data_IF_674941464337
#
_entry.id   IF_674941464337
#
_cell.length_a   1.000
_cell.length_b   1.000
_cell.length_c   1.000
_cell.angle_alpha   90.00
_cell.angle_beta   90.00
_cell.angle_gamma   90.00
#
_symmetry.space_group_name_H-M   'P 1'
#
loop_
_entity.id
_entity.type
_entity.pdbx_description
1 polymer ?
#
# COMPACT_ATOMS: atom_id res chain seq x y z
N UNK A 1 -30.35 14.68 37.60
CA UNK A 1 -30.74 14.99 36.20
C UNK A 1 -29.36 15.38 35.38
N UNK A 2 -28.53 14.16 34.74
CA UNK A 2 -27.23 13.94 34.74
C UNK A 2 -26.31 14.96 34.16
N UNK A 3 -25.37 15.68 34.73
CA UNK A 3 -24.04 16.10 34.13
C UNK A 3 -23.75 15.60 33.12
N UNK A 4 -23.32 15.96 31.89
CA UNK A 4 -22.05 15.39 30.83
C UNK A 4 -21.28 16.68 30.40
N UNK A 5 -20.67 16.98 30.53
CA UNK A 5 -19.76 18.26 29.75
C UNK A 5 -18.65 17.34 29.49
N UNK A 6 -18.45 17.59 27.69
CA UNK A 6 -17.25 17.47 27.38
C UNK A 6 -15.96 18.48 27.39
N UNK A 7 -15.07 17.74 27.72
CA UNK A 7 -14.02 18.36 27.52
C UNK A 7 -13.31 18.94 26.35
N UNK A 8 -12.99 19.98 26.04
CA UNK A 8 -12.50 20.44 24.80
C UNK A 8 -11.12 20.09 24.28
N UNK A 9 -11.29 19.60 23.05
CA UNK A 9 -9.88 18.60 22.30
C UNK A 9 -8.93 19.30 22.23
N UNK A 10 -7.54 19.34 22.04
CA UNK A 10 -6.17 19.54 22.24
C UNK A 10 -5.88 20.47 21.56
N UNK A 11 -4.74 20.95 21.30
CA UNK A 11 -4.41 21.67 20.43
C UNK A 11 -4.08 21.62 19.00
N UNK A 12 -4.60 23.03 18.76
CA UNK A 12 -4.79 22.81 16.88
C UNK A 12 -3.07 23.25 16.34
N UNK A 13 -2.55 22.04 15.66
CA UNK A 13 -1.09 22.94 14.75
C UNK A 13 -1.63 24.00 14.09
N UNK A 14 -0.69 25.09 14.54
CA UNK A 14 -0.70 25.69 13.74
C UNK A 14 0.25 25.67 12.54
N UNK A 15 -0.24 25.77 11.06
CA UNK A 15 -0.01 25.48 9.94
C UNK A 15 1.14 27.01 9.79
N UNK A 16 2.41 26.77 10.26
CA UNK A 16 3.18 27.68 9.83
C UNK A 16 3.10 28.05 7.59
N UNK A 17 3.10 29.39 7.65
CA UNK A 17 2.98 30.04 6.08
C UNK A 17 4.40 30.67 6.00
N UNK A 18 5.26 29.71 5.92
CA UNK A 18 6.23 30.35 5.34
C UNK A 18 6.23 31.63 3.89
N UNK A 19 6.22 32.61 4.37
CA UNK A 19 6.12 33.45 2.71
C UNK A 19 7.24 33.50 2.12
N UNK A 20 7.56 33.11 0.92
CA UNK A 20 8.65 33.23 -0.06
C UNK A 20 8.54 34.34 -0.08
N UNK A 21 10.15 35.20 0.05
CA UNK A 21 10.53 36.36 -0.40
C UNK A 21 11.76 35.75 -1.05
N UNK A 22 12.20 36.27 -2.36
CA UNK A 22 13.45 35.88 -2.94
C UNK A 22 13.78 34.39 -3.87
N UNK A 23 13.88 34.59 -5.42
CA UNK A 23 14.61 33.59 -5.94
C UNK A 23 15.63 32.96 -6.40
N UNK A 24 16.20 33.42 -5.44
CA UNK A 24 18.11 33.26 -5.92
C UNK A 24 18.69 32.66 -4.67
N UNK A 25 18.02 31.45 -3.60
CA UNK A 25 18.73 30.43 -2.70
C UNK A 25 18.51 29.36 -3.31
N UNK A 26 18.16 28.75 -4.13
CA UNK A 26 18.11 27.67 -4.98
C UNK A 26 19.35 27.01 -5.61
N UNK A 27 20.33 28.19 -6.33
CA UNK A 27 21.33 27.81 -7.29
C UNK A 27 22.44 27.50 -6.71
N UNK A 28 22.83 28.31 -5.35
CA UNK A 28 23.95 27.71 -4.63
C UNK A 28 23.81 26.53 -3.72
N UNK A 29 22.89 26.05 -3.89
CA UNK A 29 23.41 24.91 -2.94
C UNK A 29 23.60 23.25 -3.96
N UNK A 30 23.37 23.65 -4.91
CA UNK A 30 24.22 22.46 -6.20
C UNK A 30 25.76 22.36 -6.46
N UNK A 31 26.17 23.68 -5.78
CA UNK A 31 27.82 23.76 -5.91
C UNK A 31 28.66 23.09 -5.23
N UNK A 32 27.90 23.39 -3.83
CA UNK A 32 29.28 23.05 -2.62
C UNK A 32 28.47 21.74 -1.62
N UNK A 33 28.92 20.32 -2.14
CA UNK A 33 28.87 19.92 -1.19
C UNK A 33 29.26 18.19 -1.21
N UNK A 34 30.85 17.69 -1.39
CA UNK A 34 30.88 16.42 -1.68
C UNK A 34 30.60 15.06 -1.13
N UNK A 35 29.12 14.94 -0.80
CA UNK A 35 27.88 14.58 0.21
C UNK A 35 27.58 13.09 -0.68
N UNK A 36 27.88 11.65 -0.34
CA UNK A 36 27.50 10.75 -1.43
C UNK A 36 25.52 10.23 -1.42
N UNK A 37 24.71 11.05 -0.25
CA UNK A 37 23.87 10.95 0.04
C UNK A 37 22.86 11.31 0.11
N UNK A 38 22.46 12.01 -0.93
CA UNK A 38 21.22 12.71 -1.83
C UNK A 38 20.57 11.41 -3.05
N UNK A 39 21.57 10.68 -3.60
CA UNK A 39 21.14 9.53 -4.53
C UNK A 39 20.05 8.46 -3.95
N UNK A 40 19.91 8.68 -2.56
CA UNK A 40 19.27 7.38 -2.13
C UNK A 40 17.91 7.83 -1.64
N UNK A 41 17.63 9.65 -1.57
CA UNK A 41 16.01 9.94 -1.15
C UNK A 41 14.94 10.49 -2.10
N UNK A 42 15.83 10.60 -3.26
CA UNK A 42 15.30 10.42 -4.69
C UNK A 42 15.27 8.98 -4.62
N UNK A 43 13.85 8.23 -4.22
CA UNK A 43 13.97 7.10 -4.77
C UNK A 43 12.29 6.73 -4.36
N UNK A 44 11.65 7.89 -4.64
CA UNK A 44 9.81 7.31 -4.85
C UNK A 44 9.54 8.03 -6.30
N UNK A 45 10.12 7.59 -6.61
CA UNK A 45 10.11 7.40 -8.21
C UNK A 45 11.06 7.08 -9.28
N UNK A 46 10.86 5.93 -9.47
CA UNK A 46 11.29 4.78 -10.33
C UNK A 46 12.40 4.05 -9.97
N UNK A 47 11.94 3.16 -9.02
CA UNK A 47 13.00 1.78 -9.43
C UNK A 47 11.59 0.95 -9.72
N UNK A 48 12.22 1.17 -10.96
CA UNK A 48 11.80 -0.56 -11.62
C UNK A 48 13.15 -1.23 -11.35
N UNK A 49 12.28 -2.35 -10.42
CA UNK A 49 12.72 -3.28 -10.42
C UNK A 49 11.66 -4.39 -10.62
N UNK A 50 11.15 -3.87 -11.81
CA UNK A 50 10.54 -5.03 -12.70
C UNK A 50 11.32 -5.83 -12.93
N UNK A 51 12.14 -6.66 -12.28
CA UNK A 51 12.71 -7.93 -12.79
C UNK A 51 11.63 -8.50 -13.84
N UNK A 52 12.17 -8.58 -15.50
CA UNK A 52 11.82 -9.07 -15.84
C UNK A 52 12.25 -10.90 -15.65
N UNK A 53 11.42 -11.70 -15.85
CA UNK A 53 11.77 -12.54 -15.75
C UNK A 53 12.29 -13.02 -17.35
N UNK A 54 13.62 -13.55 -17.24
CA UNK A 54 13.96 -13.98 -18.37
C UNK A 54 13.02 -15.24 -19.10
N UNK A 55 13.19 -15.12 -20.21
CA UNK A 55 12.62 -16.12 -21.00
C UNK A 55 12.61 -17.32 -20.58
N UNK A 56 12.30 -18.37 -19.76
CA UNK A 56 12.23 -19.83 -20.20
C UNK A 56 10.75 -19.98 -19.61
N UNK A 57 9.78 -20.03 -20.65
CA UNK A 57 8.77 -21.12 -21.29
C UNK A 57 7.49 -21.11 -20.00
N UNK A 58 6.32 -20.50 -20.95
CA UNK A 58 4.77 -21.39 -20.41
C UNK A 58 4.00 -20.80 -19.77
N UNK A 59 3.60 -19.71 -19.64
CA UNK A 59 2.31 -19.62 -18.79
C UNK A 59 1.67 -18.05 -19.76
N UNK A 60 1.36 -18.25 -20.65
CA UNK A 60 0.54 -16.86 -21.98
C UNK A 60 -0.90 -16.99 -21.10
N UNK A 61 -0.84 -15.17 -20.89
CA UNK A 61 -2.01 -14.47 -20.59
C UNK A 61 -3.37 -14.51 -19.45
N UNK A 62 -2.79 -13.76 -18.66
CA UNK A 62 -3.51 -12.93 -17.62
C UNK A 62 -3.61 -11.36 -17.58
N UNK A 63 -2.86 -11.00 -18.10
CA UNK A 63 -2.47 -9.33 -17.30
C UNK A 63 -3.36 -8.09 -18.62
N UNK A 64 -4.04 -8.76 -19.50
CA UNK A 64 -4.48 -7.85 -20.19
C UNK A 64 -6.34 -7.95 -19.85
N UNK A 65 -6.75 -8.62 -18.77
CA UNK A 65 -7.90 -8.60 -19.09
C UNK A 65 -8.37 -7.73 -17.73
N UNK A 66 -7.71 -6.82 -17.36
CA UNK A 66 -8.13 -5.95 -16.44
C UNK A 66 -8.23 -4.38 -16.60
N UNK A 67 -7.40 -4.31 -17.65
CA UNK A 67 -7.10 -3.08 -18.08
C UNK A 67 -8.75 -2.40 -19.20
N UNK A 68 -9.40 -1.30 -18.45
CA UNK A 68 -10.46 -0.52 -19.11
C UNK A 68 -9.89 -0.48 -20.68
N UNK A 69 -10.94 0.25 -21.61
CA UNK A 69 -10.63 1.49 -22.64
C UNK A 69 -9.63 2.51 -22.46
N UNK A 70 -9.54 2.86 -21.54
CA UNK A 70 -9.59 4.40 -20.94
C UNK A 70 -8.24 4.01 -20.46
N UNK A 71 -7.50 2.93 -20.07
CA UNK A 71 -6.31 2.43 -19.32
C UNK A 71 -6.53 2.40 -17.95
N UNK A 72 -7.53 2.46 -17.28
CA UNK A 72 -7.43 2.70 -15.57
C UNK A 72 -8.01 0.81 -15.23
N UNK A 73 -7.24 0.83 -14.39
CA UNK A 73 -6.89 -1.23 -13.50
C UNK A 73 -8.33 -0.93 -12.92
N UNK A 74 -8.76 -2.35 -13.25
CA UNK A 74 -10.09 -2.77 -12.15
C UNK A 74 -9.21 -3.61 -10.96
N UNK A 75 -9.81 -3.67 -9.79
CA UNK A 75 -9.09 -4.73 -8.84
C UNK A 75 -10.33 -6.25 -9.06
N UNK A 76 -9.07 -7.33 -8.91
CA UNK A 76 -9.81 -8.06 -9.64
C UNK A 76 -11.00 -9.39 -8.56
N UNK A 77 -10.74 -8.73 -7.03
CA UNK A 77 -11.37 -9.12 -5.80
C UNK A 77 -12.58 -8.49 -6.31
N UNK A 78 -12.97 -7.18 -6.02
CA UNK A 78 -14.44 -6.29 -5.61
C UNK A 78 -14.68 -5.36 -6.94
N UNK A 79 -13.84 -5.47 -8.09
CA UNK A 79 -14.16 -4.42 -9.21
C UNK A 79 -13.81 -3.22 -8.75
N UNK A 80 -13.83 -2.24 -7.89
CA UNK A 80 -13.43 -1.04 -7.59
C UNK A 80 -12.24 -0.58 -8.51
N UNK A 81 -12.10 0.40 -9.27
CA UNK A 81 -10.63 1.16 -9.42
C UNK A 81 -9.12 0.56 -8.76
N UNK A 82 -8.02 -0.10 -9.25
CA UNK A 82 -7.34 -0.73 -8.77
C UNK A 82 -5.94 0.54 -8.46
N UNK A 83 -5.20 -0.02 -7.77
CA UNK A 83 -3.84 1.10 -7.44
C UNK A 83 -2.93 0.81 -8.20
N UNK A 84 -3.15 -0.64 -8.38
CA UNK A 84 -1.63 -1.48 -9.28
C UNK A 84 -2.03 -2.87 -8.99
N UNK A 85 -0.63 -3.23 -8.83
CA UNK A 85 -0.37 -4.99 -8.75
C UNK A 85 0.31 -4.86 -7.47
N UNK A 86 -0.35 -5.92 -6.35
CA UNK A 86 -0.05 -5.66 -5.09
C UNK A 86 -0.28 -7.20 -4.58
N UNK A 87 0.96 -7.82 -4.37
CA UNK A 87 0.60 -9.61 -3.70
C UNK A 87 0.68 -10.03 -5.08
N UNK A 88 0.33 -10.09 -6.13
CA UNK A 88 0.52 -10.70 -7.33
C UNK A 88 -0.84 -10.71 -7.80
N UNK A 89 -1.06 -9.56 -7.35
CA UNK A 89 -2.55 -9.31 -8.05
C UNK A 89 -3.23 -7.55 -8.51
N UNK A 90 -3.71 -7.52 -9.60
CA UNK A 90 -4.38 -6.40 -9.57
C UNK A 90 -5.78 -5.81 -8.66
N UNK A 91 -5.01 -4.80 -7.82
CA UNK A 91 -6.20 -4.56 -6.58
C UNK A 91 -6.14 -3.11 -6.11
N UNK A 92 -7.89 -2.56 -5.39
CA UNK A 92 -7.95 -1.59 -4.99
C UNK A 92 -7.02 -1.87 -3.21
N UNK A 93 -6.72 -0.43 -2.87
CA UNK A 93 -6.26 -0.20 -1.41
C UNK A 93 -6.93 -0.62 -0.70
N UNK A 94 -8.24 -0.94 -0.53
CA UNK A 94 -8.99 -1.49 0.65
C UNK A 94 -8.84 -2.95 0.31
N UNK A 95 -8.35 -3.57 -0.56
CA UNK A 95 -8.23 -5.44 -0.88
C UNK A 95 -6.85 -5.51 -0.64
N UNK A 96 -5.95 -4.50 -0.76
CA UNK A 96 -4.65 -4.90 -0.59
C UNK A 96 -4.79 -4.56 1.00
N UNK A 97 -5.10 -3.88 1.85
CA UNK A 97 -5.13 -3.75 3.26
C UNK A 97 -5.42 -4.65 3.85
N UNK A 98 -7.09 -5.22 3.43
CA UNK A 98 -7.63 -5.91 4.17
C UNK A 98 -7.02 -7.41 3.91
N UNK A 99 -6.37 -7.92 2.67
CA UNK A 99 -5.39 -9.41 2.51
C UNK A 99 -4.36 -9.31 3.42
N UNK A 100 -3.75 -7.85 3.31
CA UNK A 100 -2.10 -7.70 4.56
C UNK A 100 -2.81 -7.88 6.07
N UNK A 101 -3.98 -7.66 6.54
CA UNK A 101 -4.29 -7.97 8.01
C UNK A 101 -4.62 -9.54 8.09
N UNK A 102 -5.31 -10.52 6.58
CA UNK A 102 -5.75 -11.76 6.86
C UNK A 102 -5.35 -12.31 6.21
N UNK A 103 -4.50 -12.18 5.48
CA UNK A 103 -3.84 -13.40 5.56
C UNK A 103 -2.87 -14.25 5.52
N UNK A 104 -2.57 -13.69 6.78
CA UNK A 104 -2.42 -15.40 7.90
C UNK A 104 -2.75 -15.32 8.85
N UNK A 105 -3.80 -15.69 9.05
CA UNK A 105 -5.00 -15.03 10.14
C UNK A 105 -5.54 -16.92 9.36
N UNK A 106 -5.74 -17.71 10.97
CA UNK A 106 -6.41 -18.88 10.63
C UNK A 106 -7.71 -19.17 9.98
N UNK A 107 -7.95 -19.99 8.96
CA UNK A 107 -8.73 -19.80 7.96
C UNK A 107 -9.84 -20.29 9.09
N UNK A 108 -10.37 -20.60 10.13
CA UNK A 108 -11.04 -21.17 11.16
C UNK A 108 -11.66 -19.91 12.05
N UNK A 109 -10.96 -18.46 11.65
CA UNK A 109 -11.24 -17.40 12.11
C UNK A 109 -12.37 -16.45 11.35
N UNK A 110 -12.57 -17.16 10.01
CA UNK A 110 -13.53 -16.83 8.74
C UNK A 110 -14.33 -17.55 8.72
N UNK A 111 -15.73 -17.32 9.42
CA UNK A 111 -16.73 -18.02 8.65
C UNK A 111 -17.96 -17.54 7.90
N UNK A 112 -18.43 -17.83 6.63
CA UNK A 112 -19.10 -17.45 5.89
C UNK A 112 -21.02 -17.35 6.86
N UNK A 113 -21.56 -16.22 6.80
CA UNK A 113 -22.84 -16.23 7.55
C UNK A 113 -24.00 -16.85 6.79
N UNK A 114 -23.68 -17.23 5.42
CA UNK A 114 -24.36 -17.85 4.00
C UNK A 114 -24.12 -18.82 3.49
N UNK A 115 -23.91 -18.72 2.18
CA UNK A 115 -23.58 -20.26 1.59
C UNK A 115 -21.44 -20.37 0.92
N UNK A 116 -21.24 -19.54 1.14
CA UNK A 116 -19.84 -19.27 0.93
C UNK A 116 -19.33 -18.93 -0.32
N UNK A 117 -20.76 -18.28 -0.87
CA UNK A 117 -20.85 -17.59 -2.03
C UNK A 117 -21.66 -16.49 -2.65
N UNK A 118 -21.05 -15.72 -1.42
CA UNK A 118 -20.77 -14.18 -1.17
C UNK A 118 -20.30 -13.36 -2.50
N UNK A 119 -21.49 -12.80 -2.67
CA UNK A 119 -21.13 -11.91 -4.53
C UNK A 119 -19.61 -10.46 -3.78
N UNK A 120 -18.62 -10.36 -4.27
CA UNK A 120 -17.56 -9.53 -3.62
C UNK A 120 -17.79 -8.08 -4.65
N UNK A 121 -18.19 -7.19 -4.63
CA UNK A 121 -18.46 -6.16 -5.01
C UNK A 121 -18.04 -4.82 -3.99
N UNK A 122 -17.79 -3.61 -4.88
CA UNK A 122 -16.94 -1.69 -4.51
C UNK A 122 -18.13 -2.20 -2.79
N UNK A 123 -19.32 -2.17 -2.98
CA UNK A 123 -20.50 -2.05 -2.12
C UNK A 123 -20.53 -3.01 -0.65
N UNK A 124 -20.61 -4.49 -1.44
CA UNK A 124 -21.04 -5.47 -0.48
C UNK A 124 -19.46 -6.41 0.29
N UNK A 125 -18.25 -6.11 -0.65
CA UNK A 125 -17.26 -6.17 0.05
C UNK A 125 -16.81 -5.95 1.80
N UNK A 126 -17.68 -5.57 2.50
CA UNK A 126 -17.85 -5.72 4.31
C UNK A 126 -18.68 -6.54 4.61
N UNK A 127 -19.40 -7.40 4.00
CA UNK A 127 -20.53 -8.07 4.48
C UNK A 127 -20.26 -9.70 5.04
N UNK A 128 -18.76 -9.97 3.79
CA UNK A 128 -18.50 -11.15 4.60
C UNK A 128 -16.99 -11.20 4.25
N UNK A 129 -16.33 -11.07 5.41
CA UNK A 129 -14.62 -11.82 5.46
C UNK A 129 -14.22 -12.70 5.20
N UNK A 130 -15.23 -13.58 5.15
CA UNK A 130 -14.68 -15.05 4.47
C UNK A 130 -14.43 -15.09 3.12
N UNK A 131 -15.70 -15.16 2.10
CA UNK A 131 -15.26 -14.96 1.21
C UNK A 131 -14.72 -13.81 0.28
N UNK A 132 -14.42 -12.61 1.08
CA UNK A 132 -13.75 -11.75 0.05
C UNK A 132 -12.36 -12.28 0.15
N UNK A 133 -11.86 -13.09 1.69
CA UNK A 133 -10.25 -13.24 1.62
C UNK A 133 -10.23 -14.65 0.75
N UNK A 134 -11.40 -15.80 0.70
CA UNK A 134 -10.90 -16.50 -0.47
C UNK A 134 -11.30 -16.05 -1.59
N UNK A 135 -11.68 -14.65 -2.45
CA UNK A 135 -12.16 -14.39 -3.44
C UNK A 135 -10.46 -13.83 -3.79
N UNK A 136 -9.80 -13.04 -2.57
CA UNK A 136 -8.34 -12.56 -2.80
C UNK A 136 -7.36 -13.47 -2.98
N UNK A 137 -7.28 -15.41 -2.30
CA UNK A 137 -6.27 -15.78 -2.90
C UNK A 137 -7.22 -16.52 -4.39
N UNK A 138 -8.00 -16.40 -4.77
CA UNK A 138 -8.73 -16.73 -6.19
C UNK A 138 -8.22 -16.05 -6.94
N UNK A 139 -8.02 -15.03 -6.63
CA UNK A 139 -7.55 -13.65 -7.79
C UNK A 139 -6.34 -13.75 -8.12
N UNK A 140 -5.45 -14.16 -7.10
CA UNK A 140 -3.55 -14.47 -7.41
C UNK A 140 -3.27 -13.49 -6.19
N UNK A 141 -3.85 -13.47 -5.29
CA UNK A 141 -2.47 -12.37 -4.21
C UNK A 141 -2.25 -13.94 -3.26
N UNK A 142 -1.21 -13.55 -2.86
CA UNK A 142 0.24 -15.15 -2.50
C UNK A 142 0.73 -14.16 -1.17
N UNK A 143 0.38 -15.07 -0.13
CA UNK A 143 0.97 -14.47 1.31
C UNK A 143 1.88 -14.06 1.60
N UNK A 144 2.76 -15.13 0.23
CA UNK A 144 4.30 -15.54 0.58
C UNK A 144 5.08 -14.11 -0.18
N UNK A 145 4.45 -13.19 -0.58
CA UNK A 145 4.36 -11.84 -0.56
C UNK A 145 4.27 -10.86 0.36
N UNK A 146 3.93 -11.04 1.45
CA UNK A 146 3.94 -10.47 2.95
C UNK A 146 5.23 -10.97 3.39
N UNK A 147 5.69 -9.42 4.05
CA UNK A 147 7.06 -9.60 5.12
C UNK A 147 6.26 -10.13 6.08
N UNK A 148 7.78 -10.95 6.21
CA UNK A 148 7.70 -11.35 7.63
C UNK A 148 7.82 -11.10 9.19
N UNK A 149 7.74 -11.02 10.37
CA UNK A 149 7.80 -10.35 11.38
C UNK A 149 9.35 -9.78 11.43
N UNK A 150 10.16 -10.58 11.06
CA UNK A 150 11.53 -10.21 11.10
C UNK A 150 11.77 -9.14 10.38
N UNK A 151 11.45 -9.43 8.90
CA UNK A 151 11.55 -8.02 7.76
C UNK A 151 11.03 -6.86 8.23
N UNK A 152 9.60 -6.86 8.71
CA UNK A 152 9.31 -5.73 9.11
C UNK A 152 10.18 -4.94 10.14
N UNK A 153 10.62 -5.85 11.64
CA UNK A 153 11.35 -5.27 12.19
C UNK A 153 12.70 -4.48 11.63
N UNK A 154 13.03 -5.63 10.83
CA UNK A 154 14.64 -5.13 10.19
C UNK A 154 14.26 -3.53 9.17
N UNK A 155 13.07 -3.75 8.04
CA UNK A 155 12.78 -2.48 7.98
C UNK A 155 12.40 -1.39 9.22
N UNK A 156 11.92 -1.62 10.04
CA UNK A 156 11.35 -0.46 11.54
C UNK A 156 12.84 -0.14 11.86
N UNK A 157 13.70 -0.91 11.99
CA UNK A 157 15.18 -0.31 12.52
C UNK A 157 15.69 0.63 11.63
N UNK A 158 15.91 0.38 10.51
CA UNK A 158 16.79 0.90 8.99
C UNK A 158 15.91 2.28 9.06
N UNK A 159 14.38 2.83 9.49
CA UNK A 159 13.64 3.54 9.33
C UNK A 159 14.12 4.38 10.27
N UNK A 160 14.22 3.76 11.49
CA UNK A 160 14.46 4.91 12.47
C UNK A 160 16.38 5.22 12.72
N UNK A 161 17.37 4.51 11.99
CA UNK A 161 18.31 5.02 12.07
C UNK A 161 18.94 5.76 11.14
N UNK A 162 17.94 5.71 10.01
CA UNK A 162 18.10 6.86 9.16
C UNK A 162 17.12 8.33 9.51
N UNK A 163 16.20 8.18 10.59
CA UNK A 163 15.67 9.24 10.96
C UNK A 163 16.21 9.99 12.16
N UNK A 164 17.22 9.34 12.76
CA UNK A 164 18.35 9.42 13.80
C UNK A 164 19.50 10.44 12.93
N UNK A 165 19.86 9.31 11.58
CA UNK A 165 21.08 10.10 11.11
C UNK A 165 20.49 11.39 10.63
N UNK A 166 19.39 11.98 10.43
CA UNK A 166 18.90 12.97 9.68
C UNK A 166 18.56 14.15 10.68
N UNK A 167 18.76 14.03 11.81
CA UNK A 167 18.80 15.17 12.60
C UNK A 167 20.21 15.38 13.79
N UNK A 168 21.01 15.10 12.58
CA UNK A 168 22.64 15.37 12.77
C UNK A 168 23.50 15.91 11.70
#
# INVERSE_FOLDING_TARGET
MSSNAWPPTGPKRQRIMIIAADENILDQIEKNSNVPLLKQIVITSEDNNSEKPDKQSKAKSSCEKNKTKDGSLTCVVCGSSASGYNFGAIVCESCKAFFRRNARKDPATFRCIYKDDCQITFQTRRNCSACRLAKCFNGGMQRDRLLTAEQKAAKRRQIEENRNLALH
#
